data_IF_259522772084
#
_entry.id   IF_259522772084
#
_cell.length_a   1.000
_cell.length_b   1.000
_cell.length_c   1.000
_cell.angle_alpha   90.00
_cell.angle_beta   90.00
_cell.angle_gamma   90.00
#
_symmetry.space_group_name_H-M   'P 1'
#
loop_
_entity.id
_entity.type
_entity.pdbx_description
1 polymer ?
#
# COMPACT_ATOMS: atom_id res chain seq x y z
N UNK A 1 -41.82 16.47 8.32
CA UNK A 1 -40.56 15.42 8.83
C UNK A 1 -39.57 16.20 8.79
N UNK A 2 -38.62 16.26 9.85
CA UNK A 2 -37.51 16.92 9.29
C UNK A 2 -36.24 16.19 8.40
N UNK A 3 -35.70 16.86 7.50
CA UNK A 3 -34.76 15.93 6.48
C UNK A 3 -33.41 15.08 7.10
N UNK A 4 -33.62 14.00 6.93
CA UNK A 4 -32.20 13.44 7.87
C UNK A 4 -31.21 14.03 7.68
N UNK A 5 -30.06 14.51 8.52
CA UNK A 5 -28.80 15.44 8.25
C UNK A 5 -28.00 14.16 7.60
N UNK A 6 -26.70 14.68 6.96
CA UNK A 6 -25.95 13.50 6.90
C UNK A 6 -25.29 12.91 8.10
N UNK A 7 -24.93 13.42 8.82
CA UNK A 7 -24.46 13.23 10.17
C UNK A 7 -25.24 11.80 10.90
N UNK A 8 -26.39 11.88 10.29
CA UNK A 8 -27.69 10.56 10.96
C UNK A 8 -27.43 9.79 10.16
N UNK A 9 -27.49 10.04 8.95
CA UNK A 9 -27.10 8.89 7.58
C UNK A 9 -26.11 8.18 7.75
N UNK A 10 -25.16 8.85 8.19
CA UNK A 10 -23.38 7.75 8.71
C UNK A 10 -23.52 7.56 9.91
N UNK A 11 -24.33 7.83 10.56
CA UNK A 11 -24.96 7.30 12.31
C UNK A 11 -25.02 5.68 12.23
N UNK A 12 -26.81 5.81 10.98
CA UNK A 12 -28.02 4.58 10.50
C UNK A 12 -26.96 3.89 9.96
N UNK A 13 -25.85 4.36 8.87
CA UNK A 13 -25.10 2.99 8.67
C UNK A 13 -24.13 2.31 9.31
N UNK A 14 -23.69 3.00 9.91
CA UNK A 14 -22.94 2.07 10.90
C UNK A 14 -23.77 1.49 11.99
N UNK A 15 -24.71 1.78 12.29
CA UNK A 15 -25.65 1.02 13.58
C UNK A 15 -26.36 -0.39 12.43
N UNK A 16 -26.79 -0.22 11.49
CA UNK A 16 -27.17 -0.81 10.46
C UNK A 16 -25.96 -2.40 9.68
N UNK A 17 -24.57 -1.58 9.57
CA UNK A 17 -23.77 -2.60 9.95
C UNK A 17 -23.19 -3.43 10.81
N UNK A 18 -23.19 -2.68 12.19
CA UNK A 18 -23.01 -3.08 13.51
C UNK A 18 -24.33 -4.40 13.32
N UNK A 19 -25.44 -4.70 12.92
CA UNK A 19 -26.55 -5.74 13.48
C UNK A 19 -25.93 -6.63 12.62
N UNK A 20 -26.10 -6.53 10.90
CA UNK A 20 -25.25 -7.51 9.92
C UNK A 20 -24.18 -8.49 10.23
N UNK A 21 -23.11 -7.62 10.96
CA UNK A 21 -22.09 -8.39 11.55
C UNK A 21 -22.14 -8.75 13.14
N UNK A 22 -23.27 -8.96 13.48
CA UNK A 22 -23.81 -9.33 15.04
C UNK A 22 -24.29 -10.82 14.41
N UNK A 23 -24.41 -11.44 12.86
CA UNK A 23 -24.20 -12.75 12.43
C UNK A 23 -23.35 -13.19 11.54
N UNK A 24 -22.54 -13.79 12.34
CA UNK A 24 -21.51 -14.98 11.93
C UNK A 24 -20.58 -14.38 10.82
N UNK A 25 -20.14 -13.00 10.91
CA UNK A 25 -19.47 -12.13 10.11
C UNK A 25 -17.81 -12.58 10.42
N UNK A 26 -17.94 -13.28 11.07
CA UNK A 26 -16.52 -13.90 12.18
C UNK A 26 -15.46 -14.36 10.78
N UNK A 27 -16.36 -15.29 9.93
CA UNK A 27 -15.60 -16.28 8.68
C UNK A 27 -15.06 -15.50 7.17
N UNK A 28 -16.01 -14.13 7.50
CA UNK A 28 -15.54 -13.28 6.27
C UNK A 28 -14.09 -11.95 6.61
N UNK A 29 -13.70 -12.35 7.68
CA UNK A 29 -12.94 -11.50 8.21
C UNK A 29 -11.56 -12.64 7.94
N UNK A 30 -10.53 -12.18 6.21
CA UNK A 30 -9.65 -12.85 6.31
C UNK A 30 -8.80 -13.23 7.70
N UNK A 31 -8.57 -14.94 7.52
CA UNK A 31 -7.53 -15.39 8.66
C UNK A 31 -6.08 -14.97 8.22
N UNK A 32 -6.01 -13.83 8.72
CA UNK A 32 -4.87 -13.73 8.15
C UNK A 32 -3.53 -14.09 9.37
N UNK A 33 -3.12 -15.22 8.44
CA UNK A 33 -2.20 -16.39 9.40
C UNK A 33 -0.74 -15.41 9.33
N UNK A 34 -0.53 -15.00 10.99
CA UNK A 34 1.05 -14.33 11.30
C UNK A 34 0.75 -12.88 11.44
N UNK A 35 -0.23 -12.86 12.45
CA UNK A 35 -0.02 -11.52 13.37
C UNK A 35 0.60 -11.88 14.82
N UNK A 36 2.03 -11.77 13.84
CA UNK A 36 3.23 -11.23 15.16
C UNK A 36 2.54 -9.61 15.70
N UNK A 37 1.70 -10.10 17.49
CA UNK A 37 1.30 -8.71 17.87
C UNK A 37 2.89 -7.97 18.08
N UNK A 38 3.28 -7.10 16.79
CA UNK A 38 4.47 -6.15 17.17
C UNK A 38 3.71 -4.85 17.63
N UNK A 39 4.42 -4.39 18.84
CA UNK A 39 3.88 -2.75 19.37
C UNK A 39 4.14 -1.78 18.21
N UNK A 40 4.49 -1.95 17.69
CA UNK A 40 4.59 -0.78 16.20
C UNK A 40 4.16 -1.85 15.00
N UNK A 41 2.82 -0.83 14.25
CA UNK A 41 2.65 -1.35 13.02
C UNK A 41 3.01 -0.78 11.75
N UNK A 42 3.48 -0.89 10.96
CA UNK A 42 4.28 -0.53 9.77
C UNK A 42 3.23 -1.21 8.72
N UNK A 43 3.56 0.33 7.63
CA UNK A 43 2.75 0.19 6.45
C UNK A 43 3.82 0.48 5.74
N UNK A 44 4.12 -0.38 4.29
CA UNK A 44 4.81 -0.40 2.92
C UNK A 44 4.24 0.25 2.12
N UNK A 45 3.95 1.47 1.19
CA UNK A 45 3.48 1.81 0.17
C UNK A 45 4.58 1.63 -0.94
N UNK A 46 4.35 0.92 -2.49
CA UNK A 46 4.94 1.25 -2.99
C UNK A 46 4.14 1.40 -4.62
N UNK A 47 4.42 2.60 -5.27
CA UNK A 47 4.25 3.27 -6.33
C UNK A 47 4.93 2.77 -7.68
N UNK A 48 4.14 2.09 -8.36
CA UNK A 48 4.51 1.79 -9.93
C UNK A 48 5.13 2.79 -10.43
N UNK A 49 5.98 2.58 -11.72
CA UNK A 49 6.84 3.51 -12.36
C UNK A 49 7.28 4.98 -11.73
N UNK A 50 7.37 5.24 -10.19
CA UNK A 50 7.66 6.46 -9.71
C UNK A 50 9.72 6.65 -9.64
N UNK A 51 9.65 7.84 -10.64
CA UNK A 51 11.00 8.10 -10.66
C UNK A 51 10.98 9.26 -9.67
N UNK A 52 12.60 9.02 -8.93
CA UNK A 52 13.01 10.04 -7.76
C UNK A 52 13.54 11.37 -8.51
N UNK A 53 13.77 11.60 -9.43
CA UNK A 53 14.38 12.77 -10.08
C UNK A 53 13.04 13.40 -10.46
N UNK A 54 12.30 12.82 -10.98
CA UNK A 54 10.38 13.92 -10.99
C UNK A 54 9.89 13.78 -10.01
N UNK A 55 10.11 13.12 -8.67
CA UNK A 55 9.34 13.62 -7.88
C UNK A 55 9.99 14.34 -6.58
N UNK A 56 11.73 14.39 -6.74
CA UNK A 56 12.43 15.69 -6.68
C UNK A 56 11.83 16.65 -7.24
N UNK A 57 11.63 17.02 -8.32
CA UNK A 57 11.68 17.84 -8.82
C UNK A 57 10.44 18.93 -8.52
N UNK A 58 9.33 17.63 -8.91
CA UNK A 58 8.22 18.47 -8.07
C UNK A 58 8.27 18.91 -6.43
N UNK A 59 8.48 18.18 -5.79
CA UNK A 59 8.93 18.66 -4.45
C UNK A 59 9.38 19.92 -4.47
N UNK A 60 10.62 20.19 -4.91
CA UNK A 60 11.08 21.12 -4.88
C UNK A 60 10.09 22.51 -5.82
N UNK A 61 9.27 22.39 -6.88
CA UNK A 61 7.98 23.10 -6.94
C UNK A 61 7.18 23.13 -5.88
N UNK A 62 7.24 22.88 -5.05
CA UNK A 62 5.84 23.18 -3.73
C UNK A 62 4.88 22.30 -4.89
N UNK A 63 4.88 21.31 -5.42
CA UNK A 63 3.61 20.78 -6.15
C UNK A 63 3.65 19.72 -5.08
N UNK A 64 4.16 19.04 -4.44
CA UNK A 64 4.00 17.41 -3.47
C UNK A 64 4.68 18.21 -2.07
N UNK A 65 3.65 18.96 -0.86
CA UNK A 65 3.68 19.40 0.15
C UNK A 65 3.99 18.22 0.83
N UNK A 66 3.44 16.96 0.78
CA UNK A 66 3.22 15.78 1.67
C UNK A 66 4.34 15.09 1.74
N UNK A 67 5.14 15.17 0.55
CA UNK A 67 6.26 13.97 -0.03
C UNK A 67 7.48 14.99 0.50
N UNK A 68 7.23 16.09 0.43
CA UNK A 68 8.56 16.98 1.11
C UNK A 68 8.68 17.02 2.41
N UNK A 69 7.63 16.81 3.00
CA UNK A 69 7.27 16.84 4.74
C UNK A 69 8.16 15.45 4.69
N UNK A 70 7.34 14.42 4.36
CA UNK A 70 7.96 12.83 4.48
C UNK A 70 9.57 13.09 4.28
N UNK A 71 10.19 13.61 3.08
CA UNK A 71 11.52 13.35 2.92
C UNK A 71 12.04 14.35 4.28
N UNK A 72 11.71 15.57 5.06
CA UNK A 72 11.93 16.57 6.05
C UNK A 72 12.27 15.35 7.31
N UNK A 73 10.93 15.23 7.70
CA UNK A 73 10.99 14.10 8.66
C UNK A 73 11.67 12.61 9.02
N UNK A 74 12.03 11.95 7.49
CA UNK A 74 12.63 10.73 7.68
C UNK A 74 14.19 10.97 6.17
N UNK A 75 14.08 10.05 5.37
CA UNK A 75 15.03 9.67 4.72
C UNK A 75 14.16 9.66 3.11
N UNK A 76 14.96 10.03 2.26
CA UNK A 76 14.92 10.10 0.62
C UNK A 76 15.99 9.81 0.23
N UNK A 77 16.09 8.50 -0.61
CA UNK A 77 17.27 8.05 -1.22
C UNK A 77 16.86 7.02 -2.80
N UNK A 78 17.79 7.72 -3.80
CA UNK A 78 17.20 7.07 -4.95
C UNK A 78 17.76 5.24 -4.72
N UNK A 79 17.37 4.89 -5.07
CA UNK A 79 16.98 3.08 -4.93
C UNK A 79 17.78 2.32 -6.29
N UNK A 80 18.50 1.54 -6.35
CA UNK A 80 18.45 1.10 -7.95
C UNK A 80 17.20 -0.19 -7.95
N UNK A 81 17.29 -0.15 -9.32
CA UNK A 81 15.61 -0.64 -9.69
C UNK A 81 16.19 -2.52 -9.69
N UNK A 82 15.26 -3.29 -10.27
CA UNK A 82 15.32 -4.82 -10.81
C UNK A 82 16.15 -5.12 -11.74
N UNK A 83 17.11 -6.04 -12.29
CA UNK A 83 17.19 -6.12 -13.53
C UNK A 83 16.99 -7.48 -13.97
N UNK A 84 16.12 -7.39 -14.64
CA UNK A 84 15.21 -6.57 -15.73
C UNK A 84 14.38 -5.68 -14.87
N UNK A 85 14.22 -4.56 -15.29
CA UNK A 85 13.53 -3.67 -14.95
C UNK A 85 12.12 -3.78 -14.91
N UNK A 86 11.60 -4.64 -14.69
CA UNK A 86 9.89 -5.01 -15.29
C UNK A 86 9.06 -5.09 -13.88
N UNK A 87 7.87 -4.73 -13.84
CA UNK A 87 7.30 -4.51 -12.18
C UNK A 87 7.13 -5.89 -11.79
N UNK A 88 6.82 -7.01 -12.64
CA UNK A 88 6.60 -8.45 -11.78
C UNK A 88 8.12 -8.97 -11.10
N UNK A 89 9.03 -8.16 -11.73
CA UNK A 89 10.66 -8.77 -11.08
C UNK A 89 10.52 -7.93 -9.83
N UNK A 90 10.57 -6.28 -10.64
CA UNK A 90 10.77 -5.43 -9.05
C UNK A 90 9.74 -5.79 -7.75
N UNK A 91 8.62 -6.27 -8.24
CA UNK A 91 7.45 -6.51 -6.98
C UNK A 91 7.82 -7.82 -6.57
N UNK A 92 8.37 -8.88 -7.29
CA UNK A 92 8.36 -10.11 -6.74
C UNK A 92 9.99 -10.08 -5.39
N UNK A 93 11.08 -9.15 -6.40
CA UNK A 93 12.14 -8.71 -5.20
C UNK A 93 11.62 -8.21 -3.96
N UNK A 94 11.13 -7.34 -4.11
CA UNK A 94 10.44 -6.17 -2.81
C UNK A 94 9.69 -7.53 -1.81
N UNK A 95 8.88 -8.60 -2.58
CA UNK A 95 8.06 -9.28 -1.91
C UNK A 95 8.52 -10.33 -0.98
N UNK A 96 9.94 -10.81 -1.48
CA UNK A 96 10.53 -11.88 -0.85
C UNK A 96 11.61 -11.69 -0.59
N UNK A 97 12.15 -10.35 -0.87
CA UNK A 97 14.02 -10.45 -0.46
C UNK A 97 15.11 -10.70 -1.35
N UNK A 98 14.49 -11.26 -2.62
CA UNK A 98 15.55 -11.91 -2.95
C UNK A 98 15.64 -11.47 -4.44
N UNK A 99 16.47 -11.78 -5.35
CA UNK A 99 16.77 -11.42 -6.25
C UNK A 99 16.47 -12.36 -7.37
N UNK A 100 15.73 -12.10 -8.71
CA UNK A 100 15.19 -12.51 -10.02
C UNK A 100 15.85 -14.44 -9.77
N UNK A 101 16.94 -14.43 -9.66
CA UNK A 101 17.60 -16.11 -9.54
C UNK A 101 16.99 -17.10 -8.41
N UNK A 102 17.06 -16.12 -7.18
CA UNK A 102 16.01 -16.50 -6.06
C UNK A 102 14.88 -16.89 -5.99
N UNK A 103 13.60 -16.04 -6.83
CA UNK A 103 12.55 -16.40 -6.68
C UNK A 103 11.87 -16.77 -7.88
N UNK A 104 11.97 -16.85 -9.65
CA UNK A 104 12.31 -17.11 -10.49
C UNK A 104 11.83 -16.68 -11.33
N UNK A 105 10.91 -15.13 -11.08
CA UNK A 105 10.59 -14.16 -12.20
C UNK A 105 11.16 -13.51 -12.79
N UNK A 106 11.22 -13.47 -14.44
CA UNK A 106 12.01 -12.65 -14.81
C UNK A 106 11.50 -12.09 -15.63
N UNK A 107 9.79 -12.36 -16.40
CA UNK A 107 9.14 -11.20 -17.29
C UNK A 107 7.66 -11.62 -16.98
N UNK A 108 7.36 -10.67 -17.66
CA UNK A 108 5.70 -11.08 -17.66
C UNK A 108 5.28 -12.26 -18.13
N UNK A 109 5.73 -12.71 -19.34
CA UNK A 109 5.77 -14.08 -19.96
C UNK A 109 6.75 -15.01 -19.44
N UNK A 110 6.33 -16.48 -19.49
CA UNK A 110 7.17 -17.62 -19.44
C UNK A 110 7.17 -17.93 -21.20
N UNK A 111 7.84 -18.16 -21.87
CA UNK A 111 8.14 -18.32 -22.86
C UNK A 111 8.52 -20.08 -22.66
N UNK A 112 7.56 -21.18 -23.00
CA UNK A 112 7.87 -22.38 -23.33
C UNK A 112 8.55 -23.02 -24.47
#
# INVERSE_FOLDING_TARGET
MSPINRREFLKMGMTAGSMLAAGSASDLVHHVYGRTETSKKMIVLGFDGMDAHILQGWMDQGKLPTFARLRKEGVFSQLQTSFPPQSPVAWSNVITGMNPGGHGVFDFMMRH
#
